data_IF_569246528828
#
_entry.id   IF_569246528828
#
_cell.length_a   1.000
_cell.length_b   1.000
_cell.length_c   1.000
_cell.angle_alpha   90.00
_cell.angle_beta   90.00
_cell.angle_gamma   90.00
#
_symmetry.space_group_name_H-M   'P 1'
#
loop_
_entity.id
_entity.type
_entity.pdbx_description
1 polymer ?
#
# COMPACT_ATOMS: atom_id res chain seq x y z
N UNK A 1 30.39 2.35 1.65
CA UNK A 1 29.86 1.32 1.51
C UNK A 1 28.67 1.87 0.24
N UNK A 2 29.08 2.30 -0.74
CA UNK A 2 28.45 2.73 -1.88
C UNK A 2 27.28 1.59 -2.41
N UNK A 3 26.42 2.63 -2.16
CA UNK A 3 24.91 1.25 -2.52
C UNK A 3 24.94 1.92 -4.14
N UNK A 4 25.09 0.64 -4.90
CA UNK A 4 24.99 0.81 -6.43
C UNK A 4 23.10 0.10 -6.59
N UNK A 5 22.65 0.93 -7.59
CA UNK A 5 21.03 1.48 -8.01
C UNK A 5 21.08 0.14 -9.03
N UNK A 6 20.53 -0.49 -8.29
CA UNK A 6 20.03 -2.30 -8.96
C UNK A 6 18.95 -1.53 -10.06
N UNK A 7 19.68 -1.16 -11.22
CA UNK A 7 18.92 -0.85 -13.13
C UNK A 7 19.20 -2.25 -13.76
N UNK A 8 19.19 -3.25 -13.37
CA UNK A 8 19.77 -4.50 -13.62
C UNK A 8 18.54 -5.42 -14.76
N UNK A 9 17.77 -4.77 -15.13
CA UNK A 9 17.31 -5.01 -16.51
C UNK A 9 18.30 -5.74 -17.71
N UNK A 10 19.12 -7.08 -17.17
CA UNK A 10 20.51 -7.15 -18.08
C UNK A 10 20.02 -7.71 -19.28
N UNK A 11 20.23 -8.05 -20.74
CA UNK A 11 19.50 -8.72 -22.18
C UNK A 11 19.53 -10.05 -21.17
N UNK A 12 20.11 -10.77 -20.16
CA UNK A 12 20.67 -12.03 -19.56
C UNK A 12 19.13 -12.51 -18.90
N UNK A 13 18.43 -11.17 -17.93
CA UNK A 13 17.42 -11.12 -17.37
C UNK A 13 16.26 -11.49 -18.17
N UNK A 14 16.17 -10.94 -19.05
CA UNK A 14 14.69 -10.63 -19.78
C UNK A 14 15.11 -12.28 -20.96
N UNK A 15 16.13 -12.86 -20.98
CA UNK A 15 15.93 -14.19 -21.73
C UNK A 15 15.85 -15.15 -20.89
N UNK A 16 16.33 -15.02 -19.53
CA UNK A 16 15.35 -15.76 -18.42
C UNK A 16 14.03 -15.87 -17.67
N UNK A 17 13.77 -14.84 -18.40
CA UNK A 17 12.33 -14.01 -18.09
C UNK A 17 11.58 -15.04 -19.04
N UNK A 18 12.03 -14.74 -20.55
CA UNK A 18 10.75 -15.24 -21.69
C UNK A 18 11.20 -16.93 -21.41
N UNK A 19 12.23 -17.55 -21.02
CA UNK A 19 12.62 -18.88 -20.31
C UNK A 19 11.60 -19.87 -19.56
N UNK A 20 11.54 -19.03 -18.17
CA UNK A 20 10.44 -18.96 -17.44
C UNK A 20 8.95 -18.74 -17.64
N UNK A 21 8.84 -17.96 -18.46
CA UNK A 21 7.08 -17.97 -18.99
C UNK A 21 6.56 -19.18 -20.11
N UNK A 22 7.48 -19.40 -20.78
CA UNK A 22 7.30 -20.69 -21.87
C UNK A 22 7.41 -21.83 -21.10
N UNK A 23 8.33 -22.08 -20.30
CA UNK A 23 8.08 -23.46 -18.78
C UNK A 23 6.88 -23.33 -18.42
N UNK A 24 5.76 -21.91 -18.16
CA UNK A 24 5.11 -22.04 -16.81
C UNK A 24 3.72 -22.63 -18.00
N UNK A 25 4.07 -22.22 -19.46
CA UNK A 25 2.84 -21.99 -19.94
C UNK A 25 2.57 -23.31 -20.34
N UNK A 26 3.80 -24.12 -20.85
CA UNK A 26 3.72 -25.40 -21.25
C UNK A 26 3.49 -26.71 -19.98
N UNK A 27 3.86 -26.08 -19.15
CA UNK A 27 2.97 -26.81 -17.75
C UNK A 27 1.46 -26.54 -17.51
N UNK A 28 0.78 -25.15 -17.90
CA UNK A 28 -0.20 -25.51 -18.15
C UNK A 28 -0.98 -25.82 -19.09
N UNK A 29 -0.75 -25.96 -20.52
CA UNK A 29 -0.60 -26.50 -21.52
C UNK A 29 -1.19 -28.40 -21.31
N UNK A 30 0.12 -28.91 -20.40
CA UNK A 30 -0.13 -30.13 -20.08
C UNK A 30 -1.21 -30.38 -18.45
N UNK A 31 -1.57 -29.73 -18.05
CA UNK A 31 -2.78 -29.35 -17.07
C UNK A 31 -2.04 -29.55 -15.69
N UNK A 32 -0.81 -29.83 -15.35
CA UNK A 32 0.19 -29.18 -14.32
C UNK A 32 0.32 -28.51 -13.31
N UNK A 33 -0.47 -27.40 -13.83
CA UNK A 33 -0.41 -25.85 -13.42
C UNK A 33 -2.41 -25.49 -13.41
N UNK A 34 -2.57 -24.57 -12.53
CA UNK A 34 -3.87 -23.95 -12.34
C UNK A 34 -4.06 -23.29 -13.19
N UNK A 35 -5.35 -23.40 -14.16
CA UNK A 35 -5.41 -22.15 -15.29
C UNK A 35 -5.16 -20.94 -14.54
N UNK A 36 -4.64 -19.76 -15.53
CA UNK A 36 -4.71 -18.56 -15.55
C UNK A 36 -6.35 -18.08 -15.08
N UNK A 37 -6.88 -17.31 -14.24
CA UNK A 37 -7.95 -17.32 -14.18
C UNK A 37 -8.51 -16.23 -15.49
N UNK A 38 -9.88 -17.03 -15.89
CA UNK A 38 -10.00 -15.70 -17.11
C UNK A 38 -10.50 -14.24 -16.33
N UNK A 39 -10.12 -13.38 -16.50
CA UNK A 39 -10.33 -11.90 -15.66
C UNK A 39 -9.10 -11.27 -14.90
N UNK A 40 -8.30 -11.99 -14.91
CA UNK A 40 -7.12 -11.56 -14.13
C UNK A 40 -6.35 -9.89 -14.58
N UNK A 41 -6.85 -10.20 -15.76
CA UNK A 41 -6.51 -8.27 -16.30
C UNK A 41 -7.60 -7.36 -16.16
N UNK A 42 -8.61 -7.15 -14.78
CA UNK A 42 -9.39 -6.55 -14.80
C UNK A 42 -8.32 -4.63 -14.76
N UNK A 43 -8.52 -4.44 -16.15
CA UNK A 43 -8.28 -3.06 -16.01
C UNK A 43 -8.67 -2.37 -14.83
N UNK A 44 -7.51 -1.82 -14.48
CA UNK A 44 -7.53 -0.91 -12.72
C UNK A 44 -8.61 0.40 -13.34
N UNK A 45 -9.91 0.09 -12.51
CA UNK A 45 -10.61 1.42 -13.32
C UNK A 45 -10.03 2.75 -12.34
N UNK A 46 -9.86 3.66 -13.04
CA UNK A 46 -9.42 5.06 -12.54
C UNK A 46 -10.02 5.16 -11.12
N UNK A 47 -8.52 5.37 -10.24
CA UNK A 47 -9.21 5.48 -8.84
C UNK A 47 -9.62 6.80 -8.97
N UNK A 48 -10.64 6.69 -8.30
CA UNK A 48 -11.80 8.05 -8.27
C UNK A 48 -11.45 8.61 -6.54
N UNK A 49 -10.86 9.31 -6.63
CA UNK A 49 -10.94 10.22 -5.16
C UNK A 49 -12.17 10.50 -4.52
N UNK A 50 -12.43 10.02 -3.08
CA UNK A 50 -13.61 10.56 -2.14
C UNK A 50 -13.76 11.59 -2.38
N UNK A 51 -15.15 12.65 -2.86
CA UNK A 51 -15.05 13.72 -2.58
C UNK A 51 -15.41 14.10 -0.92
N UNK A 52 -14.15 14.77 -0.66
CA UNK A 52 -14.53 15.37 0.60
C UNK A 52 -14.84 16.94 1.08
N UNK A 53 -15.17 17.91 1.80
CA UNK A 53 -15.23 19.50 1.81
C UNK A 53 -13.59 20.15 1.54
N UNK A 54 -13.20 20.65 1.19
CA UNK A 54 -12.23 21.61 1.00
C UNK A 54 -11.27 21.41 2.25
N UNK A 55 -11.51 21.85 3.34
CA UNK A 55 -11.14 21.91 4.24
C UNK A 55 -10.89 20.96 5.09
N UNK A 56 -11.45 19.50 4.79
CA UNK A 56 -10.96 18.18 5.35
C UNK A 56 -10.01 17.43 4.48
N UNK A 57 -9.20 16.63 5.34
CA UNK A 57 -7.94 16.21 4.38
C UNK A 57 -7.90 14.56 5.74
N UNK A 58 -8.09 13.35 4.73
CA UNK A 58 -7.64 12.06 5.36
C UNK A 58 -5.93 11.89 5.10
N UNK A 59 -5.56 11.76 6.82
CA UNK A 59 -3.69 11.51 6.93
C UNK A 59 -3.92 10.22 7.15
N UNK A 60 -2.73 9.56 6.15
CA UNK A 60 -1.90 7.89 6.80
C UNK A 60 -0.70 7.98 6.72
N UNK A 61 -0.71 7.12 7.97
CA UNK A 61 0.99 6.72 8.09
C UNK A 61 1.15 7.18 9.19
N UNK A 62 1.61 6.50 10.48
CA UNK A 62 1.51 6.72 11.89
C UNK A 62 2.39 8.07 12.58
N UNK A 63 3.38 8.38 11.69
CA UNK A 63 4.37 9.54 11.93
C UNK A 63 3.47 10.70 11.57
N UNK A 64 3.08 10.76 10.35
CA UNK A 64 1.95 12.14 9.88
C UNK A 64 0.85 12.33 10.29
N UNK A 65 0.58 11.08 11.33
CA UNK A 65 -0.95 11.16 12.24
C UNK A 65 -0.48 11.79 13.50
N UNK A 66 0.48 11.32 14.06
CA UNK A 66 1.20 11.75 15.04
C UNK A 66 1.76 12.71 15.39
N UNK A 67 2.01 13.42 14.63
CA UNK A 67 2.71 15.19 14.41
C UNK A 67 0.93 16.24 13.66
N UNK A 68 0.31 15.45 13.26
CA UNK A 68 -1.19 15.93 13.26
C UNK A 68 -2.13 15.82 14.35
N UNK A 69 -1.83 15.16 15.54
CA UNK A 69 -2.38 14.86 16.61
C UNK A 69 -1.49 16.11 17.66
N UNK A 70 -0.47 16.39 17.62
CA UNK A 70 0.76 17.06 18.40
C UNK A 70 0.36 18.85 18.10
N UNK A 71 0.13 18.66 16.77
CA UNK A 71 -0.96 20.12 16.42
C UNK A 71 -1.71 20.50 17.11
N UNK A 72 -1.72 21.71 17.83
CA UNK A 72 -3.09 22.53 18.46
C UNK A 72 -3.82 22.98 17.48
N UNK A 73 -3.18 23.34 16.00
CA UNK A 73 -3.90 24.47 15.25
C UNK A 73 -4.71 23.53 14.66
N UNK A 74 -4.43 22.48 14.45
CA UNK A 74 -5.75 21.21 13.49
C UNK A 74 -6.94 20.87 14.57
N UNK A 75 -7.88 20.86 14.19
CA UNK A 75 -8.92 20.01 14.33
C UNK A 75 -9.42 18.69 13.89
N UNK A 76 -8.89 18.16 15.49
CA UNK A 76 -9.49 15.78 14.68
C UNK A 76 -10.76 15.73 14.63
N UNK A 77 -11.27 15.15 14.07
CA UNK A 77 -12.55 15.10 13.79
C UNK A 77 -12.86 13.67 13.69
N UNK A 78 -11.79 12.64 13.30
CA UNK A 78 -12.55 11.51 13.69
C UNK A 78 -10.66 10.29 13.31
N UNK A 79 -10.29 9.99 14.59
CA UNK A 79 -9.27 8.88 14.62
C UNK A 79 -9.79 7.75 14.63
N UNK A 80 -9.60 6.95 13.51
CA UNK A 80 -9.40 5.01 13.73
C UNK A 80 -7.86 4.70 13.23
N UNK A 81 -8.21 3.73 14.59
CA UNK A 81 -6.84 3.18 14.71
C UNK A 81 -7.30 1.51 15.39
N UNK A 82 -5.97 0.87 14.78
CA UNK A 82 -5.92 -0.31 15.10
C UNK A 82 -4.96 -0.85 16.54
N UNK A 83 -5.95 -1.77 17.76
CA UNK A 83 -4.58 -1.64 18.93
C UNK A 83 -3.15 -1.62 18.90
N UNK A 84 -2.56 -2.30 17.39
CA UNK A 84 -1.62 -2.05 17.93
C UNK A 84 -0.76 -0.73 17.63
N UNK A 85 -1.76 0.04 16.27
CA UNK A 85 -1.29 1.42 16.26
C UNK A 85 -1.29 2.03 17.29
N UNK A 86 -2.35 2.02 18.08
CA UNK A 86 -2.51 2.38 18.72
C UNK A 86 -1.01 2.58 20.12
N UNK A 87 -0.91 1.30 20.36
CA UNK A 87 0.79 1.30 20.98
C UNK A 87 1.78 2.32 20.47
N UNK A 88 1.65 2.42 19.55
CA UNK A 88 2.85 2.70 18.92
C UNK A 88 2.57 4.26 18.49
N UNK A 89 1.53 4.59 18.78
CA UNK A 89 0.98 6.20 18.75
C UNK A 89 1.59 7.02 20.15
N UNK A 90 1.63 6.01 21.16
CA UNK A 90 1.78 6.49 22.43
C UNK A 90 1.05 7.37 23.13
N UNK A 91 -0.52 7.81 22.44
CA UNK A 91 -1.24 8.40 22.96
C UNK A 91 -1.40 9.04 24.37
N UNK A 92 -1.82 10.28 24.58
CA UNK A 92 -2.01 10.21 26.32
C UNK A 92 -3.67 10.26 26.53
N UNK A 93 -4.41 10.24 27.45
CA UNK A 93 -5.90 9.72 27.60
C UNK A 93 -6.52 10.93 27.38
N UNK A 94 -5.89 12.23 27.68
CA UNK A 94 -6.25 13.40 27.50
C UNK A 94 -6.95 13.26 25.91
N UNK A 95 -5.46 13.27 25.06
CA UNK A 95 -5.81 12.98 23.83
C UNK A 95 -6.75 12.35 22.76
N UNK A 96 -7.14 10.68 23.55
CA UNK A 96 -8.32 9.82 23.40
C UNK A 96 -9.63 9.87 23.71
N UNK A 97 -9.69 10.94 24.84
CA UNK A 97 -11.26 11.31 25.68
C UNK A 97 -11.54 12.88 24.30
N UNK A 98 -10.31 13.34 23.85
CA UNK A 98 -11.57 14.78 23.00
C UNK A 98 -11.61 13.80 21.58
N UNK A 99 -11.58 12.95 21.40
CA UNK A 99 -12.17 12.28 19.98
C UNK A 99 -12.88 11.32 20.22
N UNK A 100 -13.51 10.95 20.98
CA UNK A 100 -14.82 10.42 21.17
C UNK A 100 -16.38 11.56 20.68
#
# INVERSE_FOLDING_TARGET
MSKDPKDSHTPKDTHYANLRRAHRDQKRERGELPGKPPGAAKAKAPWKAPQLPAETVWLYGIHTVKAAIDNPERKLLKLRVTRNALARLELNDAQMLGLT
#
